data_IF_282497161578
#
_entry.id   IF_282497161578
#
_cell.length_a   1.000
_cell.length_b   1.000
_cell.length_c   1.000
_cell.angle_alpha   90.00
_cell.angle_beta   90.00
_cell.angle_gamma   90.00
#
_symmetry.space_group_name_H-M   'P 1'
#
loop_
_entity.id
_entity.type
_entity.pdbx_description
1 polymer ?
#
# COMPACT_ATOMS: atom_id res chain seq x y z
N UNK A 1 5.67 14.30 -12.41
CA UNK A 1 4.67 12.93 -12.95
C UNK A 1 2.97 12.63 -12.53
N UNK A 2 2.40 12.43 -13.54
CA UNK A 2 1.07 12.14 -12.87
C UNK A 2 0.97 11.09 -12.38
N UNK A 3 0.08 11.24 -10.84
CA UNK A 3 -0.21 10.02 -9.89
C UNK A 3 -0.10 8.89 -10.16
N UNK A 4 -1.22 8.44 -11.54
CA UNK A 4 -1.45 7.33 -12.36
C UNK A 4 -0.03 6.65 -12.80
N UNK A 5 0.71 7.30 -13.60
CA UNK A 5 2.36 6.75 -14.29
C UNK A 5 3.08 6.52 -13.23
N UNK A 6 3.10 7.09 -12.07
CA UNK A 6 3.81 6.88 -10.92
C UNK A 6 3.67 5.54 -10.05
N UNK A 7 2.04 5.57 -10.19
CA UNK A 7 1.39 3.89 -9.34
C UNK A 7 1.69 3.23 -10.67
N UNK A 8 1.63 2.84 -11.74
CA UNK A 8 2.00 2.32 -12.50
C UNK A 8 3.58 1.82 -12.76
N UNK A 9 4.29 2.52 -12.45
CA UNK A 9 5.78 2.30 -12.37
C UNK A 9 6.59 1.50 -11.36
N UNK A 10 5.42 2.02 -9.95
CA UNK A 10 6.01 1.19 -8.46
C UNK A 10 4.87 -0.21 -8.91
N UNK A 11 3.96 -0.52 -9.21
CA UNK A 11 3.11 -1.48 -9.81
C UNK A 11 3.94 -2.15 -10.43
N UNK A 12 4.92 -1.95 -11.46
CA UNK A 12 5.71 -3.01 -12.28
C UNK A 12 6.78 -3.45 -11.46
N UNK A 13 7.70 -2.39 -10.44
CA UNK A 13 8.65 -3.29 -9.76
C UNK A 13 8.22 -4.54 -8.77
N UNK A 14 6.74 -4.19 -7.98
CA UNK A 14 6.41 -4.55 -7.10
C UNK A 14 6.25 -5.93 -7.91
N UNK A 15 5.28 -6.58 -9.26
CA UNK A 15 5.56 -7.62 -10.32
C UNK A 15 6.60 -7.95 -10.46
N UNK A 16 7.72 -7.10 -10.85
CA UNK A 16 8.73 -7.99 -10.99
C UNK A 16 9.49 -8.88 -9.59
N UNK A 17 9.45 -8.23 -8.53
CA UNK A 17 9.70 -9.04 -7.13
C UNK A 17 8.94 -9.91 -7.19
N UNK A 18 7.58 -9.64 -6.91
CA UNK A 18 6.43 -11.41 -6.97
C UNK A 18 6.69 -12.05 -7.74
N UNK A 19 7.27 -11.94 -9.02
CA UNK A 19 7.87 -12.72 -9.77
C UNK A 19 9.05 -13.68 -9.47
N UNK A 20 9.76 -13.53 -8.49
CA UNK A 20 11.16 -13.71 -7.91
C UNK A 20 11.33 -15.44 -7.58
N UNK A 21 11.49 -16.43 -8.57
CA UNK A 21 11.52 -17.54 -7.63
C UNK A 21 11.98 -17.99 -6.27
N UNK A 22 12.70 -16.74 -6.06
CA UNK A 22 13.28 -17.09 -3.98
C UNK A 22 11.80 -17.02 -3.88
N UNK A 23 10.84 -16.50 -4.12
CA UNK A 23 9.90 -15.59 -3.21
C UNK A 23 9.13 -17.51 -2.91
N UNK A 24 8.95 -18.26 -4.09
CA UNK A 24 8.24 -19.27 -3.94
C UNK A 24 9.17 -20.52 -3.01
N UNK A 25 9.91 -20.58 -3.20
CA UNK A 25 11.21 -21.09 -2.43
C UNK A 25 11.00 -21.10 -0.70
N UNK A 26 10.55 -20.18 -0.15
CA UNK A 26 10.95 -19.16 0.90
C UNK A 26 9.53 -18.61 1.15
N UNK A 27 8.05 -19.44 0.46
CA UNK A 27 7.01 -19.01 0.48
C UNK A 27 6.40 -18.98 2.12
N UNK A 28 6.62 -20.56 2.80
CA UNK A 28 6.11 -20.16 4.48
C UNK A 28 7.40 -20.09 5.04
N UNK A 29 8.45 -19.64 5.27
CA UNK A 29 9.27 -18.95 6.00
C UNK A 29 8.70 -17.29 6.46
N UNK A 30 8.75 -17.54 7.90
CA UNK A 30 8.79 -15.84 8.30
C UNK A 30 9.43 -15.16 7.70
N UNK A 31 8.56 -13.60 7.82
CA UNK A 31 8.65 -12.81 6.93
C UNK A 31 9.20 -11.68 7.97
N UNK A 32 9.83 -10.58 7.44
CA UNK A 32 9.70 -9.00 8.31
C UNK A 32 9.45 -8.60 8.64
N UNK A 33 7.57 -8.70 8.53
CA UNK A 33 6.62 -8.63 9.46
C UNK A 33 6.10 -9.31 10.12
N UNK A 34 6.07 -8.94 11.66
CA UNK A 34 5.79 -10.06 12.27
C UNK A 34 4.55 -10.81 12.25
N UNK A 35 4.02 -12.34 12.56
CA UNK A 35 3.08 -13.12 12.77
C UNK A 35 2.69 -13.05 11.09
N UNK A 36 3.31 -12.70 9.82
CA UNK A 36 3.08 -12.82 8.53
C UNK A 36 4.70 -13.69 7.79
N UNK A 37 3.90 -15.36 7.35
CA UNK A 37 4.94 -15.85 6.19
C UNK A 37 5.17 -14.75 5.07
N UNK A 38 6.42 -14.92 4.44
CA UNK A 38 6.99 -14.47 3.14
C UNK A 38 5.47 -13.90 2.07
N UNK A 39 4.78 -15.59 1.97
CA UNK A 39 3.92 -15.68 0.77
C UNK A 39 2.48 -14.71 1.48
N UNK A 40 2.56 -15.18 2.66
CA UNK A 40 1.29 -13.65 3.15
C UNK A 40 2.00 -12.19 3.00
N UNK A 41 3.17 -11.74 3.42
CA UNK A 41 3.36 -10.47 2.94
C UNK A 41 3.34 -10.46 1.65
N UNK A 42 3.78 -11.13 0.66
CA UNK A 42 3.55 -11.01 -0.92
C UNK A 42 2.22 -11.04 -1.36
N UNK A 43 1.49 -11.52 -0.87
CA UNK A 43 -0.25 -11.93 -0.95
C UNK A 43 -0.97 -10.14 -0.45
N UNK A 44 -0.30 -9.33 0.51
CA UNK A 44 -0.87 -8.08 1.00
C UNK A 44 -0.06 -7.18 -0.14
N UNK A 45 1.59 -7.47 -0.69
CA UNK A 45 1.89 -6.52 -1.63
C UNK A 45 1.33 -6.56 -2.93
N UNK A 46 0.91 -7.58 -3.39
CA UNK A 46 0.01 -7.91 -4.66
C UNK A 46 -1.48 -7.56 -4.04
N UNK A 47 -2.16 -7.62 -3.17
CA UNK A 47 -3.34 -7.01 -2.83
C UNK A 47 -3.29 -6.07 -3.07
N UNK A 48 -2.32 -4.96 -3.17
CA UNK A 48 -1.97 -2.89 -2.97
C UNK A 48 -2.58 -2.68 -4.66
N UNK A 49 -2.34 -3.62 -5.82
CA UNK A 49 -2.34 -3.53 -6.98
C UNK A 49 -3.99 -4.32 -7.14
N UNK A 50 -4.49 -5.74 -7.03
CA UNK A 50 -5.67 -5.97 -7.66
C UNK A 50 -6.72 -5.39 -6.88
N UNK A 51 -6.69 -4.92 -5.64
CA UNK A 51 -7.89 -4.17 -5.16
C UNK A 51 -8.14 -2.47 -5.80
N UNK A 52 -7.42 -2.38 -6.71
CA UNK A 52 -7.31 -1.23 -7.45
C UNK A 52 -8.23 -1.44 -8.54
N UNK A 53 -8.45 -2.43 -9.25
CA UNK A 53 -8.89 -3.45 -10.62
C UNK A 53 -10.42 -3.35 -9.98
N UNK A 54 -10.33 -4.27 -8.26
CA UNK A 54 -11.55 -4.72 -7.91
C UNK A 54 -12.21 -3.20 -7.78
N UNK A 55 -11.99 -2.06 -6.96
CA UNK A 55 -12.56 -1.27 -6.75
C UNK A 55 -13.09 -0.19 -8.25
N UNK A 56 -12.14 0.15 -9.08
CA UNK A 56 -12.59 0.61 -10.32
C UNK A 56 -13.94 -0.22 -10.91
N UNK A 57 -13.99 -2.00 -10.76
CA UNK A 57 -15.18 -2.64 -11.44
C UNK A 57 -16.62 -2.31 -10.54
N UNK A 58 -16.34 -2.18 -9.48
CA UNK A 58 -17.22 -1.77 -7.98
C UNK A 58 -18.07 -0.49 -8.74
N UNK A 59 -19.44 -0.90 -7.97
CA UNK A 59 -20.47 0.62 -8.43
C UNK A 59 -19.73 1.76 -7.63
N UNK A 60 -19.89 2.84 -8.14
CA UNK A 60 -19.68 4.04 -8.21
C UNK A 60 -20.56 4.17 -6.42
N UNK A 61 -19.39 5.09 -5.52
CA UNK A 61 -19.68 5.08 -4.27
C UNK A 61 -21.02 5.65 -3.84
N UNK A 62 -22.10 5.54 -2.86
CA UNK A 62 -23.33 6.57 -3.18
C UNK A 62 -23.03 8.10 -3.01
N UNK A 63 -24.47 9.30 -3.24
CA UNK A 63 -24.06 10.21 -3.52
C UNK A 63 -23.52 11.14 -2.33
N UNK A 64 -24.22 10.67 -1.32
CA UNK A 64 -23.78 11.33 0.09
C UNK A 64 -22.84 10.40 0.84
N UNK A 65 -21.98 9.71 0.39
CA UNK A 65 -20.55 9.42 0.74
C UNK A 65 -19.88 9.48 1.32
N UNK A 66 -19.70 9.79 2.55
CA UNK A 66 -17.99 10.84 3.16
C UNK A 66 -17.34 10.76 2.31
N UNK A 67 -16.50 12.09 1.50
CA UNK A 67 -15.72 11.84 0.76
C UNK A 67 -13.95 11.68 1.60
N UNK A 68 -13.13 11.39 1.48
CA UNK A 68 -12.16 11.23 2.38
C UNK A 68 -11.10 11.38 1.37
N UNK A 69 -9.81 11.85 2.07
CA UNK A 69 -8.53 12.02 1.32
C UNK A 69 -7.77 10.50 1.86
N UNK A 70 -6.37 10.67 0.91
CA UNK A 70 -5.07 9.38 1.18
C UNK A 70 -4.73 9.58 2.68
N UNK A 71 -4.73 10.80 3.25
CA UNK A 71 -4.35 10.57 4.64
C UNK A 71 -5.25 10.76 5.24
N UNK A 72 -6.97 11.35 5.47
CA UNK A 72 -7.59 10.72 6.07
C UNK A 72 -7.91 9.41 6.12
N UNK A 73 -7.84 8.44 5.31
CA UNK A 73 -7.74 7.19 5.44
C UNK A 73 -7.16 6.93 6.41
N UNK A 74 -5.77 7.20 6.32
CA UNK A 74 -4.90 6.27 7.33
C UNK A 74 -5.00 6.79 8.60
N UNK A 75 -5.61 7.47 8.85
CA UNK A 75 -5.34 8.57 10.08
C UNK A 75 -6.68 7.94 11.03
N UNK A 76 -7.79 7.29 10.33
CA UNK A 76 -8.91 6.71 11.00
C UNK A 76 -8.47 5.02 11.27
N UNK A 77 -7.19 4.82 10.55
CA UNK A 77 -7.27 3.13 10.89
C UNK A 77 -6.37 3.59 12.32
N UNK A 78 -7.08 3.26 13.39
CA UNK A 78 -6.43 3.24 14.99
C UNK A 78 -6.50 2.16 15.30
N UNK A 79 -4.87 1.64 15.89
CA UNK A 79 -4.87 0.24 16.53
C UNK A 79 -3.76 -0.49 15.82
N UNK A 80 -3.03 0.24 15.42
CA UNK A 80 -2.52 -0.46 14.24
C UNK A 80 -0.81 -1.23 14.98
N UNK A 81 -1.00 -0.21 16.45
CA UNK A 81 0.33 -0.95 16.88
C UNK A 81 0.25 -1.92 17.95
N UNK A 82 -1.12 -2.88 18.05
CA UNK A 82 -1.78 -3.72 18.50
C UNK A 82 -1.56 -4.79 17.50
N UNK A 83 -0.75 -6.11 17.36
CA UNK A 83 -0.58 -6.44 16.55
C UNK A 83 -2.14 -8.14 16.60
N UNK A 84 -2.49 -7.78 17.83
CA UNK A 84 -3.73 -8.60 17.36
C UNK A 84 -5.23 -8.07 17.80
N UNK A 85 -5.13 -6.88 17.56
CA UNK A 85 -6.32 -5.54 17.00
C UNK A 85 -7.06 -6.50 15.93
N UNK A 86 -8.27 -6.65 15.68
CA UNK A 86 -9.07 -7.01 14.43
C UNK A 86 -9.03 -6.50 13.44
N UNK A 87 -8.09 -4.92 13.31
CA UNK A 87 -7.83 -4.56 12.13
C UNK A 87 -6.48 -5.19 11.60
N UNK A 88 -5.60 -5.77 12.04
CA UNK A 88 -4.35 -6.59 11.92
C UNK A 88 -4.44 -8.29 11.47
N UNK A 89 -5.74 -8.49 12.20
CA UNK A 89 -6.16 -9.30 12.17
C UNK A 89 -6.51 -10.01 10.90
N UNK A 90 -7.41 -9.08 10.58
CA UNK A 90 -8.27 -8.63 9.23
C UNK A 90 -7.31 -8.67 7.87
N UNK A 91 -5.90 -7.72 8.33
CA UNK A 91 -5.22 -7.59 7.08
C UNK A 91 -4.40 -8.86 6.86
N UNK A 92 -3.63 -9.23 8.04
CA UNK A 92 -3.18 -11.10 7.96
C UNK A 92 -4.31 -11.71 7.08
N UNK A 93 -5.38 -11.69 7.55
CA UNK A 93 -6.58 -12.51 6.93
C UNK A 93 -6.75 -12.40 4.99
N UNK A 94 -7.13 -11.35 4.48
CA UNK A 94 -6.74 -10.90 3.75
C UNK A 94 -5.64 -10.82 2.50
N UNK A 95 -4.30 -11.14 3.38
CA UNK A 95 -3.20 -11.31 2.94
C UNK A 95 -2.84 -13.20 2.67
N UNK A 96 -3.07 -14.14 3.87
CA UNK A 96 -3.24 -15.32 3.38
C UNK A 96 -4.22 -15.76 2.42
N UNK A 97 -5.54 -14.84 2.37
CA UNK A 97 -6.76 -15.32 0.92
C UNK A 97 -6.38 -14.77 -0.19
N UNK A 98 -5.24 -13.60 -0.55
CA UNK A 98 -4.48 -13.18 -1.45
C UNK A 98 -3.52 -13.72 -2.41
N UNK A 99 -2.65 -14.82 -1.02
CA UNK A 99 -1.82 -15.85 -1.12
C UNK A 99 -2.25 -17.22 -1.46
N UNK A 100 -3.51 -17.63 -1.58
CA UNK A 100 -4.35 -18.96 -1.44
C UNK A 100 -3.94 -20.13 -2.13
N UNK A 101 -3.82 -19.01 -3.55
CA UNK A 101 -3.45 -19.99 -4.89
C UNK A 101 -1.46 -20.58 -4.89
N UNK A 102 -0.89 -19.61 -3.84
CA UNK A 102 0.54 -20.10 -4.20
C UNK A 102 1.34 -18.74 -4.92
N UNK A 103 2.76 -19.00 -5.03
CA UNK A 103 3.48 -18.34 -5.36
C UNK A 103 3.02 -18.08 -7.51
N UNK A 104 3.00 -18.95 -7.94
CA UNK A 104 2.41 -19.13 -9.55
C UNK A 104 1.44 -18.48 -9.62
N UNK A 105 0.30 -18.49 -8.82
CA UNK A 105 -1.02 -18.32 -9.17
C UNK A 105 -0.80 -17.07 -8.96
N UNK A 106 -0.41 -16.30 -7.47
CA UNK A 106 -0.38 -14.64 -7.12
C UNK A 106 0.23 -13.87 -8.29
N UNK A 107 1.69 -14.05 -9.02
CA UNK A 107 2.21 -14.12 -9.84
C UNK A 107 1.88 -13.50 -11.47
N UNK A 108 0.92 -15.05 -11.31
CA UNK A 108 -0.01 -14.42 -12.73
C UNK A 108 -1.17 -13.75 -12.57
N UNK A 109 -1.64 -13.47 -11.62
CA UNK A 109 -2.97 -12.68 -11.33
C UNK A 109 -2.44 -11.15 -11.24
N UNK A 110 -1.23 -11.39 -10.89
CA UNK A 110 -0.57 -9.25 -10.20
C UNK A 110 -0.14 -8.63 -11.87
N UNK A 111 0.63 -9.80 -12.13
CA UNK A 111 1.04 -9.19 -13.86
C UNK A 111 -0.25 -9.31 -15.06
N UNK A 112 -1.06 -10.14 -15.12
CA UNK A 112 -2.83 -9.84 -15.65
C UNK A 112 -3.39 -8.49 -15.09
N UNK A 113 -3.19 -8.07 -14.08
CA UNK A 113 -4.07 -7.23 -13.23
C UNK A 113 -2.77 -5.51 -14.15
N UNK A 114 -1.83 -5.57 -13.54
CA UNK A 114 -1.01 -4.45 -14.12
C UNK A 114 -1.30 -4.60 -15.63
N UNK A 115 -1.04 -5.41 -16.32
CA UNK A 115 -1.55 -4.87 -17.86
C UNK A 115 -2.50 -4.10 -18.13
N UNK A 116 -3.67 -4.84 -17.34
CA UNK A 116 -5.35 -4.03 -17.93
C UNK A 116 -5.19 -2.87 -17.06
N UNK A 117 -4.74 -2.45 -16.11
CA UNK A 117 -4.28 -1.26 -15.17
C UNK A 117 -3.48 -0.29 -16.12
N UNK A 118 -2.52 -1.04 -16.82
CA UNK A 118 -2.05 -0.02 -17.49
C UNK A 118 -2.41 0.52 -18.77
N UNK A 119 -3.87 -0.47 -20.01
CA UNK A 119 -4.61 -0.13 -20.62
C UNK A 119 -5.63 1.20 -20.12
N UNK A 120 -6.02 1.18 -18.80
CA UNK A 120 -7.49 1.52 -18.46
C UNK A 120 -7.20 2.58 -17.43
N UNK A 121 -6.22 2.90 -16.44
CA UNK A 121 -6.27 4.16 -15.80
C UNK A 121 -6.03 5.63 -16.94
N UNK A 122 -5.46 5.35 -18.11
CA UNK A 122 -4.96 6.84 -18.73
C UNK A 122 -6.93 7.32 -19.24
N UNK A 123 -7.83 6.38 -19.20
CA UNK A 123 -8.90 6.79 -19.92
C UNK A 123 -10.15 6.86 -18.76
N UNK A 124 -9.58 6.58 -17.39
CA UNK A 124 -10.49 6.87 -16.24
C UNK A 124 -10.73 8.45 -15.95
N UNK A 125 -11.48 9.37 -15.59
CA UNK A 125 -12.19 10.37 -15.58
C UNK A 125 -10.73 10.57 -14.71
N UNK A 126 -10.97 12.16 -14.53
CA UNK A 126 -10.06 13.21 -13.31
C UNK A 126 -10.57 13.01 -12.09
N UNK A 127 -12.35 13.30 -11.89
CA UNK A 127 -12.80 13.14 -10.75
C UNK A 127 -13.36 11.57 -10.19
N UNK A 128 -13.29 10.75 -11.01
CA UNK A 128 -13.72 9.30 -10.54
C UNK A 128 -13.55 9.14 -9.35
N UNK A 129 -14.68 8.77 -8.64
CA UNK A 129 -14.75 7.74 -7.18
C UNK A 129 -14.40 6.44 -6.93
N UNK A 130 -13.87 6.13 -6.32
CA UNK A 130 -14.17 4.36 -5.49
C UNK A 130 -14.72 4.61 -4.27
N UNK A 131 -15.64 3.35 -4.06
CA UNK A 131 -15.89 2.99 -2.90
C UNK A 131 -15.00 2.36 -1.71
N UNK A 132 -14.32 3.34 -0.78
CA UNK A 132 -13.13 2.47 0.00
C UNK A 132 -14.01 1.82 1.67
N UNK A 133 -12.85 1.21 2.78
CA UNK A 133 -13.46 1.06 3.98
C UNK A 133 -14.36 2.13 4.21
N UNK A 134 -15.17 1.09 5.31
CA UNK A 134 -16.20 1.24 6.23
C UNK A 134 -17.36 2.44 4.80
N UNK A 135 -17.48 2.09 3.85
CA UNK A 135 -18.28 2.82 3.03
C UNK A 135 -18.36 4.32 2.55
N UNK A 136 -16.92 4.75 2.85
CA UNK A 136 -16.68 5.99 2.56
C UNK A 136 -16.16 6.39 0.71
N UNK A 137 -16.15 7.57 0.04
CA UNK A 137 -15.87 7.69 -1.14
C UNK A 137 -14.26 8.22 -1.10
N UNK A 138 -13.62 7.94 -2.10
CA UNK A 138 -12.09 8.61 -2.38
C UNK A 138 -12.22 8.89 -3.54
N UNK A 139 -11.24 9.97 -4.18
CA UNK A 139 -11.02 10.08 -5.62
C UNK A 139 -9.91 9.02 -5.86
N UNK A 140 -10.15 8.03 -7.23
CA UNK A 140 -8.87 7.28 -7.84
C UNK A 140 -7.60 7.92 -7.61
N UNK A 141 -7.45 8.69 -7.88
CA UNK A 141 -5.93 9.61 -7.65
C UNK A 141 -5.31 9.68 -6.17
N UNK A 142 -6.44 9.87 -5.72
CA UNK A 142 -5.91 9.66 -3.60
C UNK A 142 -5.95 8.35 -3.44
N UNK A 143 -6.71 7.13 -3.71
CA UNK A 143 -6.82 6.19 -3.45
C UNK A 143 -5.24 5.07 -3.77
N UNK A 144 -5.11 5.58 -5.39
CA UNK A 144 -3.40 5.14 -5.43
C UNK A 144 -2.44 5.84 -4.92
N UNK A 145 -2.75 6.73 -4.42
CA UNK A 145 -1.80 7.55 -3.30
C UNK A 145 -1.22 6.46 -2.55
N UNK A 146 -2.52 5.81 -1.49
CA UNK A 146 -2.43 4.90 -0.63
C UNK A 146 -2.11 3.71 -1.10
N UNK A 147 -2.27 3.47 -2.60
CA UNK A 147 -1.64 2.01 -3.14
C UNK A 147 -0.29 2.52 -3.34
N UNK A 148 0.46 3.58 -3.46
CA UNK A 148 1.74 4.13 -3.89
C UNK A 148 2.62 3.75 -2.29
N UNK A 149 2.21 4.24 -1.24
CA UNK A 149 2.56 3.63 0.06
C UNK A 149 2.61 2.31 0.37
N UNK A 150 1.43 1.55 0.28
CA UNK A 150 1.42 0.16 0.73
C UNK A 150 2.99 -0.33 -0.18
N UNK A 151 2.23 -0.36 -1.22
CA UNK A 151 3.67 -0.96 -2.38
C UNK A 151 4.71 -0.30 -2.27
N UNK A 152 5.16 0.81 -2.00
CA UNK A 152 6.80 1.08 -1.53
C UNK A 152 7.36 0.51 -0.04
N UNK A 153 6.73 0.82 1.14
CA UNK A 153 6.89 -0.09 2.23
C UNK A 153 7.05 -1.35 1.82
N UNK A 154 6.05 -1.93 1.37
CA UNK A 154 6.26 -3.95 1.33
C UNK A 154 6.73 -4.30 -0.26
N UNK A 155 7.54 -3.53 -1.05
CA UNK A 155 8.73 -4.04 -1.11
C UNK A 155 9.96 -3.89 -0.52
N UNK A 156 10.13 -2.87 0.49
CA UNK A 156 11.29 -2.62 0.93
C UNK A 156 11.16 -4.52 2.35
N UNK A 157 9.97 -3.96 2.58
CA UNK A 157 9.44 -5.53 3.46
C UNK A 157 10.11 -7.06 3.30
N UNK A 158 9.42 -7.22 1.70
CA UNK A 158 9.68 -8.14 1.04
C UNK A 158 10.90 -8.73 0.74
N UNK A 159 11.48 -7.80 0.37
CA UNK A 159 12.90 -7.39 -0.47
C UNK A 159 13.88 -7.85 0.65
N UNK A 160 13.83 -7.36 2.10
CA UNK A 160 14.82 -7.70 3.11
C UNK A 160 14.32 -9.03 3.94
N UNK A 161 12.80 -9.71 3.44
CA UNK A 161 12.27 -11.15 3.69
C UNK A 161 13.11 -12.44 3.42
N UNK A 162 13.35 -11.84 1.96
CA UNK A 162 14.48 -12.24 0.71
C UNK A 162 15.24 -12.13 1.45
N UNK A 163 16.18 -11.44 1.91
CA UNK A 163 17.70 -11.39 1.84
C UNK A 163 18.03 -10.57 0.48
N UNK A 164 17.34 -9.67 0.14
CA UNK A 164 17.81 -9.18 -1.55
C UNK A 164 17.86 -7.55 -1.26
N UNK A 165 18.60 -7.03 -1.75
CA UNK A 165 18.50 -5.65 -1.84
C UNK A 165 17.44 -5.09 -2.31
N UNK A 166 16.76 -3.98 -1.71
CA UNK A 166 15.75 -3.10 -2.33
C UNK A 166 15.89 -2.96 -3.65
N UNK A 167 14.68 -3.19 -4.80
CA UNK A 167 15.14 -2.83 -5.59
C UNK A 167 14.23 -1.37 -5.65
N UNK A 168 14.77 -0.95 -6.77
CA UNK A 168 14.96 0.30 -6.80
C UNK A 168 13.50 1.07 -7.12
N UNK A 169 13.24 1.96 -6.35
CA UNK A 169 11.86 2.59 -6.07
C UNK A 169 11.64 3.94 -7.54
N UNK A 170 11.24 4.12 -7.97
CA UNK A 170 10.73 5.24 -9.29
C UNK A 170 10.55 6.12 -7.95
N UNK A 171 11.16 7.33 -8.14
CA UNK A 171 11.92 8.54 -7.36
C UNK A 171 10.15 9.07 -7.00
N UNK A 172 8.43 9.05 -8.27
CA UNK A 172 7.53 9.81 -8.00
C UNK A 172 6.85 9.16 -6.95
N UNK A 173 6.84 7.91 -7.00
CA UNK A 173 6.21 6.61 -6.08
C UNK A 173 6.80 7.54 -4.67
N UNK A 174 8.09 6.85 -4.47
CA UNK A 174 9.12 7.31 -3.24
C UNK A 174 8.43 9.06 -2.75
N UNK A 175 8.16 9.80 -3.58
CA UNK A 175 7.71 11.23 -2.82
C UNK A 175 6.19 10.94 -2.90
N UNK A 176 5.74 10.19 -3.22
CA UNK A 176 3.90 9.93 -2.94
C UNK A 176 4.27 9.24 -2.00
N UNK A 177 4.91 8.35 -1.41
CA UNK A 177 5.04 7.97 -0.37
C UNK A 177 5.09 8.46 1.14
N UNK A 178 6.26 9.45 0.86
CA UNK A 178 6.77 9.88 1.85
C UNK A 178 6.09 11.29 1.96
N UNK A 179 5.54 11.89 1.09
CA UNK A 179 4.13 13.54 1.38
C UNK A 179 3.20 12.70 2.00
N UNK A 180 2.57 11.50 1.95
CA UNK A 180 1.32 10.78 2.69
C UNK A 180 1.74 10.58 3.87
N UNK A 181 2.99 9.62 4.27
CA UNK A 181 3.63 9.37 5.13
C UNK A 181 3.23 10.46 6.42
N UNK A 182 4.19 11.88 5.93
CA UNK A 182 4.30 13.05 6.73
C UNK A 182 2.94 13.80 6.76
N UNK A 183 2.22 13.62 5.93
CA UNK A 183 0.43 14.07 5.95
C UNK A 183 -0.24 13.23 7.52
N UNK A 184 0.29 12.07 7.17
CA UNK A 184 -0.52 11.12 8.46
C UNK A 184 0.10 11.49 10.00
N UNK A 185 1.36 11.80 9.73
CA UNK A 185 1.94 12.67 10.85
C UNK A 185 1.84 13.51 11.20
N UNK A 186 1.55 14.24 10.39
CA UNK A 186 0.46 15.99 11.09
C UNK A 186 -0.40 15.38 11.38
N UNK A 187 -1.57 14.67 10.80
CA UNK A 187 -2.59 14.92 11.61
C UNK A 187 -2.71 13.95 13.08
N UNK A 188 -1.76 12.91 13.17
CA UNK A 188 -2.05 12.32 14.24
C UNK A 188 -0.72 12.73 15.58
N UNK A 189 0.45 13.75 15.12
CA UNK A 189 1.20 14.14 16.44
C UNK A 189 1.30 15.92 16.27
N UNK A 190 0.56 16.46 15.07
CA UNK A 190 0.40 17.70 15.00
C UNK A 190 1.96 18.59 13.96
N UNK A 191 1.83 19.49 13.51
CA UNK A 191 2.57 19.88 12.12
C UNK A 191 3.49 20.32 12.87
N UNK A 192 3.87 20.84 13.96
CA UNK A 192 5.07 21.31 14.92
C UNK A 192 6.20 19.93 15.29
N UNK A 193 5.65 18.92 15.53
CA UNK A 193 6.13 18.13 16.51
C UNK A 193 7.07 17.32 15.18
N UNK A 194 6.33 17.01 13.87
CA UNK A 194 6.68 16.68 12.61
C UNK A 194 8.01 17.10 12.17
N UNK A 195 8.05 18.62 11.93
CA UNK A 195 8.93 19.57 11.72
C UNK A 195 10.23 19.86 12.60
N UNK A 196 9.77 19.28 14.17
CA UNK A 196 11.06 19.11 14.62
C UNK A 196 11.85 17.63 14.40
N UNK A 197 10.77 16.64 14.52
CA UNK A 197 11.60 15.36 13.90
C UNK A 197 12.44 15.55 12.59
N UNK A 198 11.71 16.10 11.93
CA UNK A 198 12.70 16.28 10.00
C UNK A 198 13.98 17.27 10.61
N UNK A 199 13.71 18.19 11.85
CA UNK A 199 14.66 18.78 11.51
C UNK A 199 16.05 18.36 12.28
N UNK A 200 15.50 17.77 13.62
CA UNK A 200 16.25 18.14 14.75
C UNK A 200 15.93 16.29 15.66
N UNK A 201 16.68 15.58 15.62
CA UNK A 201 16.56 14.52 16.11
C UNK A 201 16.22 14.14 17.49
N UNK A 202 17.19 15.17 17.97
CA UNK A 202 17.09 15.57 19.48
C UNK A 202 15.95 16.15 20.26
N UNK A 203 14.76 16.56 19.04
CA UNK A 203 13.64 17.16 19.77
C UNK A 203 12.36 16.63 18.78
N UNK A 204 12.72 14.73 18.71
CA UNK A 204 11.96 14.79 18.51
C UNK A 204 11.40 13.57 19.77
N UNK A 205 10.86 13.92 20.94
CA UNK A 205 10.48 13.28 21.89
C UNK A 205 9.08 12.14 21.47
N UNK A 206 8.17 12.48 20.51
CA UNK A 206 7.03 12.02 20.49
C UNK A 206 6.98 10.83 19.34
N UNK A 207 8.65 10.69 18.75
CA UNK A 207 8.69 10.02 17.62
C UNK A 207 7.91 9.84 16.52
N UNK A 208 7.21 11.05 16.32
CA UNK A 208 6.40 11.90 15.52
C UNK A 208 6.73 11.85 13.70
N UNK A 209 7.78 10.91 13.44
CA UNK A 209 7.68 10.09 11.96
C UNK A 209 7.39 8.44 11.93
N UNK A 210 6.86 8.01 13.21
CA UNK A 210 6.36 6.62 12.80
C UNK A 210 4.87 6.60 13.61
N UNK A 211 4.52 6.26 11.69
CA UNK A 211 2.81 6.10 11.63
C UNK A 211 2.42 5.35 11.01
N UNK A 212 3.08 3.85 11.02
CA UNK A 212 2.89 2.30 11.41
C UNK A 212 3.40 1.86 12.05
#
# INVERSE_FOLDING_TARGET
MRKRDAYIQVAGRATELLADPRLGAQWDHPSALPRMTIGALAGHLGRALLQVETYLDAEPPPVDARCVTAVEYYADLVGADDLDSELNVGVRQRALESAAGGHDALRTLVRQCLRRLQERLPGEPADRLVEVFGGRAMLLDDYLDNRQVEITVHIDDLAVSLGLPTPEIPEGALETAIRVLVGIARTQHGSLAVLRALARRERDHDAALRVF
#
